data_IF_117281956907
#
_entry.id   IF_117281956907
#
_cell.length_a   1.000
_cell.length_b   1.000
_cell.length_c   1.000
_cell.angle_alpha   90.00
_cell.angle_beta   90.00
_cell.angle_gamma   90.00
#
_symmetry.space_group_name_H-M   'P 1'
#
loop_
_entity.id
_entity.type
_entity.pdbx_description
1 polymer ?
#
# COMPACT_ATOMS: atom_id res chain seq x y z
N UNK A 1 26.12 -15.74 -0.89
CA UNK A 1 26.28 -14.32 -2.16
C UNK A 1 24.76 -14.59 -3.14
N UNK A 2 24.93 -16.07 -3.38
CA UNK A 2 23.63 -16.27 -4.17
C UNK A 2 22.05 -15.91 -4.11
N UNK A 3 21.80 -15.73 -2.70
CA UNK A 3 20.72 -15.60 -1.58
C UNK A 3 20.33 -13.59 -2.32
N UNK A 4 21.54 -13.15 -1.85
CA UNK A 4 21.66 -11.70 -1.79
C UNK A 4 20.99 -11.25 -3.31
N UNK A 5 21.68 -11.63 -3.79
CA UNK A 5 21.47 -11.60 -5.68
C UNK A 5 19.93 -11.65 -6.05
N UNK A 6 19.28 -12.86 -5.59
CA UNK A 6 17.82 -13.38 -5.87
C UNK A 6 17.08 -12.49 -4.84
N UNK A 7 17.40 -11.89 -4.01
CA UNK A 7 16.09 -11.23 -2.98
C UNK A 7 16.10 -9.80 -3.83
N UNK A 8 17.20 -9.03 -4.01
CA UNK A 8 17.29 -8.11 -4.81
C UNK A 8 16.09 -8.05 -6.00
N UNK A 9 16.55 -8.94 -6.93
CA UNK A 9 15.77 -9.26 -8.06
C UNK A 9 14.45 -9.49 -7.94
N UNK A 10 14.41 -10.39 -7.03
CA UNK A 10 12.61 -10.12 -6.62
C UNK A 10 12.35 -9.40 -6.21
N UNK A 11 12.81 -8.51 -5.18
CA UNK A 11 12.28 -6.66 -4.72
C UNK A 11 11.95 -5.91 -6.04
N UNK A 12 13.11 -5.40 -6.61
CA UNK A 12 13.23 -5.09 -8.20
C UNK A 12 11.93 -5.42 -9.12
N UNK A 13 11.74 -6.93 -9.42
CA UNK A 13 10.24 -7.50 -10.28
C UNK A 13 9.34 -7.31 -9.18
N UNK A 14 9.25 -7.02 -8.06
CA UNK A 14 7.35 -6.87 -7.66
C UNK A 14 7.63 -5.12 -7.58
N UNK A 15 8.66 -4.19 -7.40
CA UNK A 15 8.24 -2.95 -7.25
C UNK A 15 8.38 -2.67 -9.02
N UNK A 16 8.61 -3.40 -9.84
CA UNK A 16 8.44 -2.84 -11.21
C UNK A 16 7.09 -2.78 -11.88
N UNK A 17 6.45 -4.54 -11.31
CA UNK A 17 5.11 -4.71 -11.41
C UNK A 17 4.51 -4.02 -10.56
N UNK A 18 4.56 -3.30 -9.57
CA UNK A 18 3.62 -2.88 -8.71
C UNK A 18 3.73 -1.07 -9.12
N UNK A 19 4.70 -0.92 -9.54
CA UNK A 19 4.85 0.97 -9.99
C UNK A 19 4.33 0.81 -11.32
N UNK A 20 4.36 -0.48 -12.16
CA UNK A 20 3.52 -0.36 -13.62
C UNK A 20 1.64 -0.56 -13.73
N UNK A 21 1.26 -0.98 -12.24
CA UNK A 21 -0.08 -0.91 -11.71
C UNK A 21 -0.63 0.47 -11.36
N UNK A 22 0.59 1.07 -10.59
CA UNK A 22 -0.15 2.16 -10.08
C UNK A 22 0.30 3.61 -11.12
N UNK A 23 1.20 3.37 -12.28
CA UNK A 23 0.80 4.24 -13.70
C UNK A 23 0.17 4.25 -14.37
N UNK A 24 -0.69 2.98 -14.78
CA UNK A 24 -1.51 2.69 -15.49
C UNK A 24 -2.70 3.49 -15.04
N UNK A 25 -3.10 3.22 -13.86
CA UNK A 25 -4.61 3.36 -13.35
C UNK A 25 -4.76 4.63 -12.41
N UNK A 26 -3.78 5.50 -12.52
CA UNK A 26 -3.16 7.10 -12.29
C UNK A 26 -3.47 7.17 -11.13
N UNK A 27 -3.49 5.82 -9.78
CA UNK A 27 -3.49 5.80 -8.61
C UNK A 27 -2.76 7.07 -7.39
N UNK A 28 -3.89 7.99 -7.43
CA UNK A 28 -3.90 9.36 -6.30
C UNK A 28 -4.78 8.92 -5.56
N UNK A 29 -4.05 8.70 -3.93
CA UNK A 29 -5.13 8.76 -2.95
C UNK A 29 -5.87 10.21 -2.75
N UNK A 30 -4.89 11.58 -2.52
CA UNK A 30 -5.24 12.47 -2.08
C UNK A 30 -6.09 13.00 -3.47
N UNK A 31 -6.31 12.79 -4.90
CA UNK A 31 -7.11 13.09 -5.65
C UNK A 31 -8.41 11.86 -5.73
N UNK A 32 -8.51 10.79 -5.34
CA UNK A 32 -9.67 9.92 -4.61
C UNK A 32 -10.07 10.60 -3.63
N UNK A 33 -9.92 10.84 -2.23
CA UNK A 33 -10.88 12.00 -1.62
C UNK A 33 -11.10 13.10 -2.13
N UNK A 34 -10.77 13.92 -3.10
CA UNK A 34 -10.62 15.40 -3.66
C UNK A 34 -11.77 15.09 -3.82
N UNK A 35 -12.06 14.13 -5.21
CA UNK A 35 -13.17 14.11 -6.29
C UNK A 35 -14.33 13.09 -5.78
N UNK A 36 -14.30 12.37 -4.89
CA UNK A 36 -15.65 12.16 -3.82
C UNK A 36 -16.04 13.34 -2.98
N UNK A 37 -15.61 14.41 -2.63
CA UNK A 37 -15.67 15.60 -2.10
C UNK A 37 -16.41 16.66 -2.97
N UNK A 38 -15.85 16.94 -4.23
CA UNK A 38 -15.45 17.53 -5.42
C UNK A 38 -16.55 17.55 -6.24
N UNK A 39 -16.42 15.98 -7.03
CA UNK A 39 -17.46 15.54 -8.45
C UNK A 39 -17.64 14.64 -7.96
N UNK A 40 -17.82 14.00 -6.88
CA UNK A 40 -18.51 12.80 -6.61
C UNK A 40 -18.57 11.47 -7.12
N UNK A 41 -17.36 11.74 -8.20
CA UNK A 41 -17.07 10.30 -8.35
C UNK A 41 -16.21 9.48 -7.41
N UNK A 42 -16.81 7.94 -7.11
CA UNK A 42 -16.20 6.84 -6.18
C UNK A 42 -15.56 6.16 -6.92
N UNK A 43 -14.85 5.97 -7.97
CA UNK A 43 -15.02 5.00 -9.09
C UNK A 43 -13.26 4.39 -8.20
N UNK A 44 -12.54 6.05 -7.90
CA UNK A 44 -11.00 5.94 -7.85
C UNK A 44 -10.95 5.11 -6.21
N UNK A 45 -12.13 5.90 -5.30
CA UNK A 45 -12.54 5.43 -3.92
C UNK A 45 -12.08 3.81 -3.72
N UNK A 46 -13.34 3.31 -4.29
CA UNK A 46 -13.62 2.06 -4.47
C UNK A 46 -12.81 1.03 -4.79
N UNK A 47 -11.84 1.89 -5.71
CA UNK A 47 -11.10 0.48 -6.29
C UNK A 47 -9.66 0.77 -5.30
N UNK A 48 -9.97 1.91 -4.61
CA UNK A 48 -8.78 1.78 -3.30
C UNK A 48 -8.86 0.90 -2.15
N UNK A 49 -10.62 0.79 -2.00
CA UNK A 49 -10.98 0.19 -0.61
C UNK A 49 -10.92 -1.61 -1.15
N UNK A 50 -11.14 -1.72 -2.93
CA UNK A 50 -11.22 -3.40 -2.89
C UNK A 50 -9.14 -3.52 -3.09
N UNK A 51 -8.35 -2.55 -2.85
CA UNK A 51 -7.17 -2.67 -2.69
C UNK A 51 -6.93 -3.13 -1.33
N UNK A 52 -7.33 -2.49 -0.65
CA UNK A 52 -7.40 -2.60 0.73
C UNK A 52 -7.39 -3.80 1.20
N UNK A 53 -8.85 -4.39 0.96
CA UNK A 53 -9.49 -5.58 1.31
C UNK A 53 -8.85 -6.76 0.81
N UNK A 54 -8.40 -6.82 -0.58
CA UNK A 54 -7.44 -7.90 -1.09
C UNK A 54 -6.31 -7.68 -0.39
N UNK A 55 -5.73 -6.73 0.16
CA UNK A 55 -4.24 -6.68 0.79
C UNK A 55 -4.70 -7.91 2.10
N UNK A 56 -5.64 -7.15 2.72
CA UNK A 56 -6.03 -7.20 4.09
C UNK A 56 -6.19 -9.22 4.35
N UNK A 57 -7.25 -9.33 3.22
CA UNK A 57 -7.17 -10.65 3.24
C UNK A 57 -5.91 -11.49 2.91
N UNK A 58 -5.26 -11.19 1.62
CA UNK A 58 -3.71 -11.44 1.28
C UNK A 58 -2.97 -11.78 2.36
N UNK A 59 -2.69 -11.42 3.46
CA UNK A 59 -1.68 -11.05 4.28
C UNK A 59 -2.04 -11.49 5.71
N UNK A 60 -3.03 -11.67 5.82
CA UNK A 60 -3.32 -12.52 7.02
C UNK A 60 -3.72 -14.19 6.35
N UNK A 61 -3.60 -14.16 5.07
CA UNK A 61 -3.77 -15.71 5.03
C UNK A 61 -2.06 -16.23 4.46
N UNK A 62 -1.33 -15.12 4.14
CA UNK A 62 0.09 -15.86 4.03
C UNK A 62 0.73 -16.02 5.27
N UNK A 63 0.25 -15.44 6.58
CA UNK A 63 0.89 -15.46 7.69
C UNK A 63 -0.16 -16.55 8.02
N UNK A 64 -1.03 -16.46 8.19
CA UNK A 64 -1.74 -18.63 8.65
C UNK A 64 -1.21 -19.62 7.61
N UNK A 65 -0.54 -19.32 6.14
CA UNK A 65 -0.07 -20.20 5.54
C UNK A 65 1.66 -20.67 6.28
N UNK A 66 2.17 -19.63 6.78
CA UNK A 66 3.35 -19.78 7.55
C UNK A 66 4.21 -19.25 6.82
N UNK A 67 4.56 -18.74 5.56
CA UNK A 67 4.89 -18.45 4.54
C UNK A 67 5.74 -16.61 4.86
N UNK A 68 5.17 -16.15 5.80
CA UNK A 68 5.88 -14.92 6.74
C UNK A 68 5.82 -15.37 8.58
N UNK A 69 7.00 -15.02 8.66
CA UNK A 69 7.75 -15.50 10.50
C UNK A 69 6.55 -14.16 10.90
N UNK A 70 5.93 -13.70 11.16
CA UNK A 70 4.81 -12.69 11.34
C UNK A 70 4.80 -11.16 10.99
N UNK A 71 3.14 -11.05 10.73
CA UNK A 71 2.93 -9.41 10.43
C UNK A 71 3.22 -8.39 11.20
N UNK A 72 4.35 -7.92 11.02
CA UNK A 72 5.08 -6.87 11.31
C UNK A 72 4.23 -5.74 11.43
N UNK A 73 3.14 -5.78 12.39
CA UNK A 73 2.44 -4.24 12.53
C UNK A 73 3.35 -3.31 12.91
N UNK A 74 3.12 -1.76 12.46
CA UNK A 74 3.75 -0.70 12.88
C UNK A 74 2.99 -0.28 14.27
N UNK A 75 4.27 -0.28 15.17
CA UNK A 75 3.67 0.16 16.17
C UNK A 75 2.89 1.53 16.44
N UNK A 76 2.26 1.23 17.71
CA UNK A 76 1.13 2.46 17.44
C UNK A 76 1.53 3.61 18.45
N UNK A 77 2.31 4.33 17.72
CA UNK A 77 2.75 5.55 19.02
C UNK A 77 2.14 6.98 18.43
N UNK A 78 0.88 7.51 19.20
CA UNK A 78 0.06 8.48 18.56
C UNK A 78 1.03 9.28 18.05
N UNK A 79 1.52 10.47 18.98
CA UNK A 79 1.95 11.20 18.78
C UNK A 79 3.41 11.85 17.46
N UNK A 80 3.86 10.34 16.94
CA UNK A 80 4.74 10.21 15.91
C UNK A 80 3.99 9.78 14.45
N UNK A 81 2.85 9.50 14.93
CA UNK A 81 1.87 9.54 13.70
C UNK A 81 1.02 10.61 13.04
N UNK A 82 0.40 11.38 14.54
CA UNK A 82 -0.30 12.57 14.12
C UNK A 82 0.65 13.57 13.36
N UNK A 83 2.23 13.65 13.67
CA UNK A 83 2.75 14.75 13.59
C UNK A 83 3.24 14.77 12.38
N UNK A 84 3.44 13.20 12.20
CA UNK A 84 4.37 12.68 10.95
C UNK A 84 3.21 12.61 9.37
N UNK A 85 2.31 12.17 9.84
CA UNK A 85 1.06 12.37 9.11
C UNK A 85 0.86 14.06 8.41
N UNK A 86 0.90 14.65 9.63
CA UNK A 86 0.76 15.86 9.42
C UNK A 86 1.51 16.43 8.25
N UNK A 87 2.55 16.35 8.34
CA UNK A 87 4.25 17.04 7.73
C UNK A 87 4.13 15.99 6.46
N UNK A 88 4.00 14.67 6.26
CA UNK A 88 3.60 13.93 5.32
C UNK A 88 2.37 14.45 4.19
N UNK A 89 1.34 14.96 4.82
CA UNK A 89 0.43 15.29 4.07
C UNK A 89 0.47 16.83 3.48
N UNK A 90 0.95 18.09 3.88
CA UNK A 90 1.59 18.68 3.74
C UNK A 90 2.36 18.77 2.44
N UNK A 91 3.49 18.09 1.83
CA UNK A 91 4.20 17.63 1.27
C UNK A 91 3.68 17.20 -0.19
#
# INVERSE_FOLDING_TARGET
MGSMLGFVLSGLLVGAAFGFVLQRGRYCVNTAFRDVMFINDFTLLRAYVLGVVITIIGANLLEDAGMIEELRRQAFVPWANIVGGYIFGMG
#
